data_IF_219589220638
#
_entry.id   IF_219589220638
#
_cell.length_a   1.000
_cell.length_b   1.000
_cell.length_c   1.000
_cell.angle_alpha   90.00
_cell.angle_beta   90.00
_cell.angle_gamma   90.00
#
_symmetry.space_group_name_H-M   'P 1'
#
loop_
_entity.id
_entity.type
_entity.pdbx_description
1 polymer ?
#
# COMPACT_ATOMS: atom_id res chain seq x y z
N UNK A 1 -2.06 -10.39 -27.96
CA UNK A 1 -1.33 -9.77 -26.37
C UNK A 1 -2.64 -10.01 -25.42
N UNK A 2 -1.72 -10.89 -24.58
CA UNK A 2 -2.79 -11.12 -22.96
C UNK A 2 -2.74 -9.74 -22.29
N UNK A 3 -4.13 -9.22 -21.67
CA UNK A 3 -4.05 -8.09 -21.10
C UNK A 3 -3.31 -8.35 -19.56
N UNK A 4 -2.82 -6.89 -18.87
CA UNK A 4 -2.16 -7.05 -18.08
C UNK A 4 -2.46 -7.44 -16.68
N UNK A 5 -2.27 -7.99 -15.46
CA UNK A 5 -2.72 -8.88 -14.58
C UNK A 5 -2.19 -7.96 -13.45
N UNK A 6 -2.94 -7.47 -12.22
CA UNK A 6 -2.60 -6.59 -10.86
C UNK A 6 -3.32 -7.16 -10.04
N UNK A 7 -2.36 -7.66 -8.78
CA UNK A 7 -3.14 -7.50 -7.65
C UNK A 7 -2.63 -6.66 -6.21
N UNK A 8 -2.98 -6.27 -5.61
CA UNK A 8 -2.83 -5.16 -4.78
C UNK A 8 -2.27 -6.28 -2.84
N UNK A 9 -1.27 -5.76 -3.09
CA UNK A 9 -0.15 -6.21 -2.41
C UNK A 9 0.03 -5.38 -0.85
N UNK A 10 -0.71 -4.34 -0.80
CA UNK A 10 -0.56 -4.00 0.50
C UNK A 10 -1.67 -2.46 0.54
N UNK A 11 -2.21 -2.20 1.44
CA UNK A 11 -3.41 -1.09 1.71
C UNK A 11 -2.34 -0.21 3.18
N UNK A 12 -1.66 0.75 3.16
CA UNK A 12 -1.35 1.40 4.45
C UNK A 12 -2.63 2.65 4.27
N UNK A 13 -3.03 3.17 5.58
CA UNK A 13 -4.27 4.28 5.89
C UNK A 13 -3.79 4.28 7.28
N UNK A 14 -4.08 6.19 7.57
CA UNK A 14 -3.92 6.72 8.78
C UNK A 14 -5.15 6.78 9.25
N UNK A 15 -5.49 6.95 10.44
CA UNK A 15 -7.12 6.76 10.99
C UNK A 15 -6.28 8.22 11.96
N UNK A 16 -7.51 8.94 12.35
CA UNK A 16 -7.26 10.15 13.25
C UNK A 16 -8.45 9.70 14.39
N UNK A 17 -8.70 9.66 15.58
CA UNK A 17 -10.23 9.55 16.49
C UNK A 17 -10.03 11.66 16.87
N UNK A 18 -8.99 12.29 16.31
CA UNK A 18 -9.11 13.54 17.14
C UNK A 18 -9.80 13.56 18.65
N UNK A 19 -9.01 12.49 19.55
CA UNK A 19 -8.88 12.88 20.68
C UNK A 19 -7.53 11.96 21.41
N UNK A 20 -7.06 12.22 22.59
CA UNK A 20 -5.88 11.78 23.19
C UNK A 20 -6.70 9.97 23.29
N UNK A 21 -5.64 9.10 23.72
CA UNK A 21 -5.60 7.56 24.25
C UNK A 21 -5.00 6.95 25.50
N UNK A 22 -5.33 6.88 26.31
CA UNK A 22 -4.43 6.01 26.96
C UNK A 22 -4.09 4.13 26.63
N UNK A 23 -2.77 4.32 25.94
CA UNK A 23 -2.26 3.03 25.45
C UNK A 23 -2.08 2.13 26.76
N UNK A 24 -1.96 2.45 27.91
CA UNK A 24 -1.68 1.43 28.84
C UNK A 24 -3.72 0.72 29.49
N UNK A 25 -4.34 1.46 29.52
CA UNK A 25 -5.76 0.81 29.73
C UNK A 25 -6.27 0.02 28.29
N UNK A 26 -5.75 0.34 27.28
CA UNK A 26 -5.73 -0.23 26.10
C UNK A 26 -5.33 -1.85 26.15
N UNK A 27 -4.14 -2.39 26.35
CA UNK A 27 -3.02 -2.78 26.58
C UNK A 27 -3.51 -3.58 28.19
N UNK A 28 -3.32 -3.06 29.38
CA UNK A 28 -4.43 -4.11 29.59
C UNK A 28 -5.59 -4.43 29.80
N UNK A 29 -6.30 -4.07 28.95
CA UNK A 29 -7.41 -4.65 29.01
C UNK A 29 -7.83 -5.71 27.35
N UNK A 30 -7.20 -5.26 26.35
CA UNK A 30 -7.24 -6.19 24.74
C UNK A 30 -5.57 -6.87 24.91
N UNK A 31 -6.09 -8.33 24.90
CA UNK A 31 -4.68 -9.50 24.85
C UNK A 31 -3.97 -9.25 23.79
N UNK A 32 -4.21 -9.02 22.34
CA UNK A 32 -3.50 -8.54 20.85
C UNK A 32 -3.32 -7.37 20.94
N UNK A 33 -3.18 -6.50 22.22
CA UNK A 33 -2.56 -5.00 22.06
C UNK A 33 -1.29 -5.60 23.07
N UNK A 34 -0.51 -4.79 22.01
CA UNK A 34 1.29 -4.83 22.33
C UNK A 34 1.48 -3.71 22.92
N UNK A 35 1.96 -3.33 24.23
CA UNK A 35 2.19 -1.70 24.22
C UNK A 35 3.54 -2.05 24.97
N UNK A 36 4.86 -1.11 24.50
CA UNK A 36 6.54 -1.32 25.16
C UNK A 36 6.78 -0.27 24.58
N UNK A 37 6.44 1.08 25.53
CA UNK A 37 7.16 2.26 25.21
C UNK A 37 8.59 2.55 24.91
N UNK A 38 9.43 2.12 26.12
CA UNK A 38 10.67 1.65 25.85
C UNK A 38 11.27 1.18 24.54
N UNK A 39 10.60 0.19 24.08
CA UNK A 39 10.82 -0.25 22.48
C UNK A 39 10.08 0.57 21.66
N UNK A 40 8.86 1.16 21.17
CA UNK A 40 8.28 1.77 20.48
C UNK A 40 7.36 2.23 21.11
N UNK A 41 7.14 3.97 20.92
CA UNK A 41 6.12 4.51 21.21
C UNK A 41 4.46 3.97 20.95
N UNK A 42 4.34 3.60 20.06
CA UNK A 42 3.05 3.58 19.57
C UNK A 42 2.70 1.27 20.40
N UNK A 43 1.09 1.78 20.49
CA UNK A 43 0.43 0.28 20.68
C UNK A 43 0.53 -0.17 19.44
N UNK A 44 0.70 -1.77 19.38
CA UNK A 44 0.52 -2.88 18.28
C UNK A 44 -0.36 -3.45 18.42
N UNK A 45 -1.51 -3.46 17.27
CA UNK A 45 -2.74 -4.30 17.43
C UNK A 45 -2.40 -4.96 15.98
N UNK A 46 -3.12 -6.39 16.58
CA UNK A 46 -3.25 -7.59 15.47
C UNK A 46 -4.28 -7.80 15.16
N UNK A 47 -4.73 -8.38 13.97
CA UNK A 47 -5.91 -8.78 13.50
C UNK A 47 -5.61 -10.01 12.44
N UNK A 48 -6.03 -11.42 12.87
CA UNK A 48 -5.71 -12.05 11.83
C UNK A 48 -6.60 -12.37 10.19
N UNK A 49 -7.57 -11.45 10.56
CA UNK A 49 -8.83 -11.53 9.41
C UNK A 49 -9.34 -10.51 9.27
N UNK A 50 -9.39 -9.40 8.38
CA UNK A 50 -7.97 -10.02 7.25
C UNK A 50 -6.75 -9.66 8.49
N UNK A 51 -5.63 -10.02 7.95
CA UNK A 51 -4.22 -10.30 8.48
C UNK A 51 -3.39 -8.86 8.37
N UNK A 52 -3.93 -8.01 9.41
CA UNK A 52 -3.59 -6.68 9.62
C UNK A 52 -2.99 -6.00 10.70
N UNK A 53 -1.93 -5.28 11.20
CA UNK A 53 -1.43 -4.67 11.88
C UNK A 53 -1.73 -3.05 11.97
N UNK A 54 -2.04 -2.61 13.18
CA UNK A 54 -2.53 -1.15 13.19
C UNK A 54 -1.49 -0.34 14.62
N UNK A 55 -0.55 0.58 14.39
CA UNK A 55 0.14 0.96 15.24
C UNK A 55 -0.91 2.07 15.95
N UNK A 56 -1.44 2.24 16.91
CA UNK A 56 -1.87 3.12 18.08
C UNK A 56 -0.78 4.21 18.65
N UNK A 57 -1.26 5.41 18.52
CA UNK A 57 -0.33 6.48 19.45
C UNK A 57 -1.26 6.95 20.18
N UNK A 58 -0.63 7.46 21.05
CA UNK A 58 -1.39 8.16 22.68
C UNK A 58 -2.17 9.49 22.05
N UNK A 59 -1.92 10.60 21.03
CA UNK A 59 -2.29 11.54 20.36
C UNK A 59 -3.51 11.00 19.72
N UNK A 60 -3.71 9.46 19.60
CA UNK A 60 -5.53 9.06 18.69
C UNK A 60 -4.90 9.05 17.34
N UNK A 61 -3.70 9.24 16.64
CA UNK A 61 -3.79 8.87 15.65
C UNK A 61 -3.42 7.14 15.55
N UNK A 62 -3.70 6.17 14.16
CA UNK A 62 -3.35 4.98 14.13
C UNK A 62 -3.07 4.67 12.91
N UNK A 63 -2.15 3.99 12.52
CA UNK A 63 -1.51 3.22 11.03
C UNK A 63 -1.96 2.13 11.06
N UNK A 64 -2.71 1.47 9.86
CA UNK A 64 -2.82 0.96 9.98
C UNK A 64 -2.19 -0.06 7.98
N UNK A 65 -2.13 -1.10 8.19
CA UNK A 65 -0.94 -1.80 7.00
C UNK A 65 -1.43 -3.15 7.13
N UNK A 66 -1.07 -3.46 6.10
CA UNK A 66 -1.82 -5.13 5.62
C UNK A 66 -2.68 -5.94 4.92
N UNK A 67 -3.86 -4.72 4.91
CA UNK A 67 -4.77 -5.12 3.49
C UNK A 67 -4.60 -5.51 2.42
N UNK A 68 -5.44 -6.32 1.95
CA UNK A 68 -5.03 -6.51 0.79
C UNK A 68 -6.69 -5.60 -0.19
N UNK A 69 -6.90 -4.39 0.10
CA UNK A 69 -7.98 -3.63 -0.35
C UNK A 69 -8.40 -2.60 0.56
N UNK A 70 -8.78 -1.38 0.35
CA UNK A 70 -9.01 -0.68 0.87
C UNK A 70 -10.27 -0.81 1.77
N UNK A 71 -11.21 -1.95 1.62
CA UNK A 71 -12.26 -2.80 2.28
C UNK A 71 -11.93 -2.64 3.58
N UNK A 72 -10.41 -3.89 3.37
CA UNK A 72 -9.75 -4.31 4.59
C UNK A 72 -9.66 -3.71 5.41
N UNK A 73 -9.25 -2.17 5.55
CA UNK A 73 -8.82 -1.34 6.03
C UNK A 73 -9.69 -0.70 6.63
N UNK A 74 -11.06 -0.41 6.16
CA UNK A 74 -12.29 -0.01 6.93
C UNK A 74 -12.97 -1.01 7.38
N UNK A 75 -12.73 -2.44 7.31
CA UNK A 75 -13.25 -3.81 8.18
C UNK A 75 -12.13 -3.45 9.38
N UNK A 76 -11.06 -3.04 9.62
CA UNK A 76 -9.73 -3.59 10.22
C UNK A 76 -10.39 -2.18 11.01
N UNK A 77 -10.43 -1.13 10.78
CA UNK A 77 -10.40 0.22 11.61
C UNK A 77 -12.26 -0.38 12.49
N UNK A 78 -13.10 -0.36 11.87
CA UNK A 78 -14.31 -0.30 12.43
C UNK A 78 -14.30 -1.30 13.52
N UNK A 79 -13.42 -2.62 13.58
CA UNK A 79 -13.64 -3.81 14.48
C UNK A 79 -12.61 -3.45 15.65
N UNK A 80 -11.42 -2.42 15.62
CA UNK A 80 -10.80 -1.58 16.18
C UNK A 80 -11.17 -1.00 17.54
N UNK A 81 -12.29 -0.40 16.83
CA UNK A 81 -13.11 0.83 17.20
C UNK A 81 -14.18 0.19 18.15
N UNK A 82 -14.77 -0.72 17.54
CA UNK A 82 -15.89 -1.63 18.24
C UNK A 82 -15.12 -2.24 19.62
N UNK A 83 -14.40 -3.12 19.45
CA UNK A 83 -13.46 -3.99 20.15
C UNK A 83 -12.90 -2.67 21.86
N UNK A 84 -12.68 -1.51 21.38
CA UNK A 84 -12.09 -0.10 22.25
C UNK A 84 -13.51 0.25 22.88
N UNK A 85 -14.43 -0.07 22.33
CA UNK A 85 -15.75 0.37 23.36
C UNK A 85 -16.30 -0.88 23.99
N UNK A 86 -16.34 -1.76 23.44
CA UNK A 86 -16.21 -3.05 24.27
C UNK A 86 -15.78 -3.00 25.31
N UNK A 87 -14.84 -2.17 26.08
CA UNK A 87 -13.71 -2.80 26.69
C UNK A 87 -13.87 -0.65 27.60
N UNK A 88 -14.91 -0.55 27.30
CA UNK A 88 -15.63 0.78 27.73
C UNK A 88 -14.67 1.97 27.62
N UNK A 89 -13.62 1.57 26.76
CA UNK A 89 -12.65 2.65 26.04
C UNK A 89 -13.65 3.55 25.57
N UNK A 90 -13.80 4.98 25.78
CA UNK A 90 -14.32 5.99 24.99
C UNK A 90 -13.79 6.89 24.07
N UNK A 91 -14.57 6.59 23.01
CA UNK A 91 -14.41 7.24 21.64
C UNK A 91 -15.47 8.28 21.06
N UNK A 92 -14.76 9.37 21.27
CA UNK A 92 -15.47 10.51 20.51
C UNK A 92 -15.86 10.28 19.48
N UNK A 93 -16.54 10.68 18.53
CA UNK A 93 -17.08 10.86 17.41
C UNK A 93 -16.53 9.94 16.29
N UNK A 94 -16.38 10.33 14.89
CA UNK A 94 -16.08 8.96 14.30
C UNK A 94 -14.63 9.07 13.74
N UNK A 95 -13.92 7.75 13.06
CA UNK A 95 -12.80 8.04 12.87
C UNK A 95 -12.50 8.63 11.74
N UNK A 96 -11.91 9.81 11.12
CA UNK A 96 -11.48 9.68 9.78
C UNK A 96 -10.16 9.52 9.46
N UNK A 97 -10.45 8.12 8.21
CA UNK A 97 -9.39 6.98 7.73
C UNK A 97 -9.08 7.90 6.06
N UNK A 98 -8.11 7.77 6.13
CA UNK A 98 -7.15 8.48 4.95
C UNK A 98 -5.99 7.36 4.23
N UNK A 99 -6.32 6.90 3.06
CA UNK A 99 -5.50 5.97 2.54
C UNK A 99 -4.38 6.46 1.88
N UNK A 100 -3.32 6.13 2.21
CA UNK A 100 -1.58 7.02 2.34
C UNK A 100 -0.93 6.35 1.51
N UNK A 101 -1.08 5.11 1.09
CA UNK A 101 -0.35 4.48 0.11
C UNK A 101 -1.07 2.81 -0.08
N UNK A 102 -0.80 2.52 -1.59
CA UNK A 102 -1.14 1.39 -1.95
C UNK A 102 -0.25 0.90 -2.85
N UNK A 103 0.60 0.00 -2.50
CA UNK A 103 1.19 -1.72 -3.33
C UNK A 103 0.85 -2.31 -3.63
N UNK A 104 1.15 -2.19 -5.00
CA UNK A 104 0.51 -3.44 -6.00
C UNK A 104 1.90 -4.18 -6.69
N UNK A 105 1.42 -5.34 -7.28
CA UNK A 105 1.63 -6.21 -8.07
C UNK A 105 1.33 -6.27 -9.33
N UNK A 106 1.86 -6.46 -10.90
CA UNK A 106 1.35 -6.54 -11.76
C UNK A 106 2.40 -7.49 -12.57
N UNK A 107 1.82 -8.18 -13.90
CA UNK A 107 2.12 -8.57 -14.78
C UNK A 107 1.48 -8.54 -16.19
N UNK A 108 2.65 -7.82 -16.75
CA UNK A 108 2.31 -7.14 -18.48
C UNK A 108 1.92 -8.73 -19.43
N UNK A 109 2.62 -10.27 -19.21
CA UNK A 109 2.27 -10.91 -20.13
C UNK A 109 2.96 -10.99 -21.10
N UNK A 110 4.40 -10.03 -21.19
CA UNK A 110 5.26 -9.98 -22.30
C UNK A 110 6.43 -9.41 -21.33
N UNK A 111 7.96 -9.98 -21.97
CA UNK A 111 9.38 -9.25 -21.80
C UNK A 111 9.58 -7.57 -21.78
N UNK A 112 10.22 -7.30 -21.21
CA UNK A 112 10.73 -5.61 -21.71
C UNK A 112 12.02 -5.62 -22.12
N UNK A 113 12.20 -4.78 -23.28
CA UNK A 113 13.39 -4.22 -23.39
C UNK A 113 13.76 -3.06 -22.48
N UNK A 114 14.26 -3.01 -21.60
CA UNK A 114 14.39 -2.37 -20.29
C UNK A 114 15.45 -1.04 -20.74
N UNK A 115 16.63 -1.27 -21.40
CA UNK A 115 17.60 -0.61 -22.00
C UNK A 115 16.68 0.48 -22.89
N UNK A 116 15.97 0.14 -24.12
CA UNK A 116 15.66 0.81 -24.95
C UNK A 116 14.28 1.45 -24.23
N UNK A 117 13.62 0.93 -23.43
CA UNK A 117 12.68 1.51 -22.34
C UNK A 117 12.52 2.78 -21.79
N UNK A 118 13.90 2.60 -21.41
CA UNK A 118 14.97 3.79 -20.19
C UNK A 118 14.92 4.57 -20.84
N UNK A 119 15.92 4.47 -22.65
CA UNK A 119 16.29 5.81 -23.63
C UNK A 119 14.56 6.38 -24.00
N UNK A 120 13.60 5.84 -24.32
CA UNK A 120 12.49 6.50 -24.54
C UNK A 120 11.60 6.64 -24.05
N UNK A 121 11.09 6.68 -22.70
CA UNK A 121 10.52 6.78 -21.44
C UNK A 121 10.95 8.00 -20.69
N UNK A 122 10.38 9.29 -21.10
CA UNK A 122 10.86 10.46 -19.90
C UNK A 122 10.62 9.68 -18.38
N UNK A 123 11.33 10.37 -17.48
CA UNK A 123 10.99 10.35 -16.36
C UNK A 123 11.16 8.49 -15.77
N UNK A 124 12.06 8.17 -16.75
CA UNK A 124 12.47 7.03 -16.47
C UNK A 124 14.01 6.74 -15.75
N UNK A 125 14.56 6.31 -14.95
CA UNK A 125 15.56 5.58 -14.58
C UNK A 125 16.26 4.18 -14.60
N UNK A 126 16.96 3.83 -15.02
CA UNK A 126 17.66 2.43 -15.29
C UNK A 126 19.23 2.52 -15.34
N UNK A 127 19.57 1.62 -13.73
CA UNK A 127 20.90 1.56 -13.59
C UNK A 127 20.82 0.28 -12.95
N UNK A 128 21.39 -0.86 -14.15
CA UNK A 128 21.19 -2.21 -13.64
C UNK A 128 22.19 -2.76 -12.45
N UNK A 129 23.26 -2.17 -12.47
CA UNK A 129 24.56 -2.41 -11.99
C UNK A 129 23.91 -2.30 -10.48
N UNK A 130 23.29 -0.94 -10.30
CA UNK A 130 22.45 -0.67 -9.01
C UNK A 130 21.40 -1.34 -8.44
N UNK A 131 20.14 -1.19 -9.43
CA UNK A 131 18.78 -1.94 -9.15
C UNK A 131 18.69 -3.05 -10.59
N UNK A 132 18.11 -3.83 -10.32
CA UNK A 132 17.87 -4.63 -12.01
C UNK A 132 16.36 -4.29 -12.44
N UNK A 133 15.90 -3.34 -12.35
CA UNK A 133 14.40 -3.06 -12.89
C UNK A 133 14.61 -1.47 -13.09
N UNK A 134 13.77 -1.08 -13.93
CA UNK A 134 13.29 0.48 -13.98
C UNK A 134 12.68 0.66 -13.65
N UNK A 135 12.70 2.03 -13.01
CA UNK A 135 12.20 2.62 -12.33
C UNK A 135 11.58 4.58 -12.84
N UNK A 136 10.25 4.16 -13.28
CA UNK A 136 9.40 5.07 -13.96
C UNK A 136 8.29 5.97 -12.84
N UNK A 137 8.24 7.04 -12.78
CA UNK A 137 7.80 7.95 -11.96
C UNK A 137 6.49 8.59 -13.46
N UNK A 138 5.35 8.07 -12.71
CA UNK A 138 4.52 8.81 -13.36
C UNK A 138 4.06 9.79 -12.82
N UNK A 139 4.04 11.46 -14.20
CA UNK A 139 4.04 12.51 -14.26
C UNK A 139 2.67 12.85 -13.32
N UNK A 140 1.72 12.04 -13.60
CA UNK A 140 0.25 12.09 -12.56
C UNK A 140 0.10 11.23 -11.87
N UNK A 141 -0.18 11.41 -10.37
CA UNK A 141 -0.81 10.90 -8.82
C UNK A 141 0.03 10.54 -8.28
N UNK A 142 1.64 10.43 -8.36
CA UNK A 142 2.82 10.73 -7.61
C UNK A 142 3.11 9.09 -7.89
N UNK A 143 2.51 8.49 -8.80
CA UNK A 143 2.83 7.06 -8.78
C UNK A 143 4.31 6.44 -9.03
N UNK A 144 4.95 5.56 -9.00
CA UNK A 144 6.03 4.76 -8.98
C UNK A 144 5.95 3.50 -9.46
N UNK A 145 6.48 3.01 -10.80
CA UNK A 145 6.31 1.84 -11.52
C UNK A 145 7.92 1.27 -11.46
N UNK A 146 8.40 -0.03 -10.79
CA UNK A 146 8.88 -1.00 -11.11
C UNK A 146 8.95 -1.23 -11.95
N UNK A 147 9.68 -1.17 -13.10
CA UNK A 147 9.36 -2.65 -14.38
C UNK A 147 10.26 -3.49 -14.27
N UNK A 148 10.56 -5.08 -14.61
CA UNK A 148 11.54 -5.81 -14.84
C UNK A 148 11.25 -6.24 -15.98
N UNK A 149 12.66 -6.74 -16.74
CA UNK A 149 12.88 -7.15 -17.61
C UNK A 149 11.63 -8.45 -18.34
N UNK A 150 11.70 -9.20 -17.19
CA UNK A 150 10.54 -10.59 -16.98
C UNK A 150 9.04 -10.00 -17.20
N UNK A 151 9.04 -8.44 -17.24
CA UNK A 151 7.51 -8.54 -17.45
C UNK A 151 6.45 -7.75 -16.17
N UNK A 152 7.08 -8.39 -15.11
CA UNK A 152 6.61 -8.20 -13.86
C UNK A 152 6.77 -6.34 -13.62
N UNK A 153 5.98 -6.15 -12.61
CA UNK A 153 5.80 -4.84 -12.27
C UNK A 153 5.43 -4.64 -10.54
N UNK A 154 5.72 -3.69 -10.19
CA UNK A 154 5.48 -2.99 -9.00
C UNK A 154 4.93 -1.85 -8.78
N UNK A 155 3.83 -1.64 -8.20
CA UNK A 155 3.15 -0.38 -8.35
C UNK A 155 2.90 0.55 -6.84
N UNK A 156 3.61 1.58 -6.59
CA UNK A 156 3.63 1.90 -5.09
C UNK A 156 3.22 3.69 -5.44
N UNK A 157 2.62 4.40 -4.65
CA UNK A 157 2.19 5.80 -4.59
C UNK A 157 0.67 6.27 -4.48
N UNK A 158 0.35 5.04 -5.27
CA UNK A 158 -1.34 5.47 -5.56
C UNK A 158 -1.95 5.61 -3.79
N UNK A 159 -3.35 6.42 -3.72
CA UNK A 159 -3.80 6.32 -2.81
C UNK A 159 -5.64 6.02 -2.77
N UNK A 160 -5.80 5.07 -4.71
CA UNK A 160 -6.96 4.54 -4.63
C UNK A 160 -6.90 3.89 -5.43
N UNK A 161 -7.39 2.63 -5.52
CA UNK A 161 -7.19 1.04 -5.89
C UNK A 161 -7.83 1.43 -7.51
N UNK A 162 -8.36 2.50 -8.17
CA UNK A 162 -8.34 3.08 -9.25
C UNK A 162 -7.25 3.32 -9.96
N UNK A 163 -6.35 3.62 -9.29
CA UNK A 163 -5.00 4.82 -9.77
C UNK A 163 -4.12 3.53 -10.10
N UNK A 164 -4.37 2.43 -9.22
CA UNK A 164 -3.32 0.94 -9.56
C UNK A 164 -3.37 0.72 -10.74
N UNK A 165 -4.90 0.49 -11.20
CA UNK A 165 -5.77 -0.14 -12.34
C UNK A 165 -4.94 0.94 -13.90
N UNK A 166 -5.51 2.39 -13.44
CA UNK A 166 -5.08 3.12 -14.48
C UNK A 166 -3.52 3.20 -15.23
N UNK A 167 -2.25 2.92 -14.15
CA UNK A 167 -1.34 3.16 -13.85
C UNK A 167 -0.76 1.73 -15.01
N UNK A 168 -1.36 0.71 -14.49
CA UNK A 168 -1.05 -0.82 -15.24
C UNK A 168 -1.95 -0.57 -16.58
N UNK A 169 -2.93 0.05 -16.89
CA UNK A 169 -3.14 -0.01 -17.99
C UNK A 169 -2.36 1.46 -19.11
N UNK A 170 -1.99 2.67 -18.47
CA UNK A 170 -1.20 3.40 -18.78
C UNK A 170 0.10 2.84 -19.18
N UNK A 171 1.02 2.70 -18.53
CA UNK A 171 2.44 1.79 -19.07
C UNK A 171 2.21 0.87 -20.03
N UNK A 172 1.06 -0.31 -20.17
CA UNK A 172 1.33 -1.43 -20.68
C UNK A 172 1.60 -0.50 -22.40
N UNK A 173 -0.35 0.17 -22.23
CA UNK A 173 -0.10 1.09 -23.80
C UNK A 173 1.29 1.48 -24.37
N UNK A 174 1.70 2.74 -23.02
CA UNK A 174 3.08 3.42 -23.58
C UNK A 174 4.22 2.68 -23.87
N UNK A 175 4.66 1.33 -23.55
CA UNK A 175 5.46 0.42 -23.68
C UNK A 175 5.04 -0.61 -24.89
N UNK A 176 3.75 -0.50 -25.41
CA UNK A 176 3.62 -1.33 -26.58
C UNK A 176 3.66 -0.48 -27.23
N UNK A 177 3.12 1.16 -27.78
CA UNK A 177 3.72 2.29 -28.78
C UNK A 177 4.77 2.07 -28.95
N UNK A 178 5.81 2.12 -28.14
CA UNK A 178 7.33 2.13 -28.18
C UNK A 178 8.03 0.99 -28.84
N UNK A 179 7.24 -0.09 -28.79
CA UNK A 179 7.84 -1.28 -29.48
C UNK A 179 8.73 -2.05 -28.20
N UNK A 180 9.11 -1.50 -27.31
CA UNK A 180 10.02 -2.51 -26.21
C UNK A 180 8.66 -3.79 -25.84
N UNK A 181 7.94 -3.87 -26.05
CA UNK A 181 7.63 -5.50 -25.83
C UNK A 181 7.57 -6.90 -26.31
N UNK A 182 7.84 -7.38 -25.93
CA UNK A 182 7.98 -9.13 -26.90
C UNK A 182 7.45 -9.99 -26.15
N UNK A 183 6.21 -10.46 -27.09
CA UNK A 183 5.63 -11.63 -25.92
C UNK A 183 6.14 -13.08 -26.43
N UNK A 184 5.98 -13.76 -24.99
CA UNK A 184 6.51 -15.68 -25.51
C UNK A 184 5.65 -15.86 -26.06
N UNK A 185 6.06 -16.69 -27.00
CA UNK A 185 5.83 -17.75 -28.14
C UNK A 185 5.17 -18.74 -26.99
#
# INVERSE_FOLDING_TARGET
>A
MTKPRYKIENVVASVTLNQTIDLNAIAGAIFKAEYNPDQFPGLVYRLDRPKTATLIFSSGKMVCTGGKSEKDVYRTVRKIIQELKAHKIVIIGEPKIQIQNIVASANLGAEINLEKAAYLLENAMYEPEQFPGLIYRMEDEGVVILLFSSGKMVITGAKKEDDVKRAVNKIYEKLKELGVLYVKE
#
